data_IF_191295879239
#
_entry.id   IF_191295879239
#
_cell.length_a   1.000
_cell.length_b   1.000
_cell.length_c   1.000
_cell.angle_alpha   90.00
_cell.angle_beta   90.00
_cell.angle_gamma   90.00
#
_symmetry.space_group_name_H-M   'P 1'
#
loop_
_entity.id
_entity.type
_entity.pdbx_description
1 polymer ?
#
# COMPACT_ATOMS: atom_id res chain seq x y z
N UNK A 1 42.90 71.48 13.66
CA UNK A 1 43.08 70.87 12.92
C UNK A 1 42.97 69.23 12.66
N UNK A 2 41.85 68.88 13.33
CA UNK A 2 41.62 67.61 13.62
C UNK A 2 41.06 66.54 12.08
N UNK A 3 41.80 65.63 11.94
CA UNK A 3 41.78 64.45 10.73
C UNK A 3 40.73 63.68 11.25
N UNK A 4 39.95 63.76 10.74
CA UNK A 4 38.94 62.03 10.82
C UNK A 4 39.67 61.06 9.89
N UNK A 5 39.52 60.00 9.97
CA UNK A 5 40.72 58.67 9.31
C UNK A 5 39.01 57.68 9.37
N UNK A 6 38.19 58.00 8.26
CA UNK A 6 37.08 56.88 7.70
C UNK A 6 37.97 55.73 7.29
N UNK A 7 37.86 54.53 8.43
CA UNK A 7 38.01 53.45 8.52
C UNK A 7 37.36 52.72 7.14
N UNK A 8 37.48 52.38 5.97
CA UNK A 8 36.26 51.52 5.56
C UNK A 8 36.77 50.16 5.72
N UNK A 9 35.53 49.70 5.94
CA UNK A 9 35.40 48.27 6.74
C UNK A 9 35.12 47.41 5.50
N UNK A 10 35.80 46.76 4.27
CA UNK A 10 35.32 45.81 3.10
C UNK A 10 34.76 44.52 3.77
N UNK A 11 33.62 44.81 4.06
CA UNK A 11 32.74 43.45 4.20
C UNK A 11 33.16 42.43 2.74
N UNK A 12 34.14 41.40 2.57
CA UNK A 12 34.28 40.33 1.81
C UNK A 12 33.06 39.38 2.09
N UNK A 13 32.04 39.80 1.45
CA UNK A 13 30.55 38.27 1.28
C UNK A 13 31.79 37.53 0.40
N UNK A 14 32.00 36.42 1.14
CA UNK A 14 31.98 35.09 0.85
C UNK A 14 30.83 34.54 -0.09
N UNK A 15 30.52 34.77 -1.63
CA UNK A 15 29.65 34.43 -2.43
C UNK A 15 30.77 32.63 -2.78
N UNK A 16 30.53 31.91 -1.97
CA UNK A 16 30.95 30.40 -2.52
C UNK A 16 29.70 29.97 -3.53
N UNK A 17 30.52 30.21 -4.95
CA UNK A 17 30.12 29.29 -5.56
C UNK A 17 30.47 28.15 -5.67
N UNK A 18 29.82 27.39 -4.74
CA UNK A 18 29.51 26.12 -5.22
C UNK A 18 29.00 25.19 -6.02
N UNK A 19 29.71 24.99 -7.34
CA UNK A 19 29.35 24.57 -8.33
C UNK A 19 29.37 23.18 -8.34
N UNK A 20 28.88 22.64 -7.13
CA UNK A 20 28.83 21.23 -7.25
C UNK A 20 27.73 20.79 -7.29
N UNK A 21 27.04 20.27 -8.41
CA UNK A 21 25.83 19.76 -8.38
C UNK A 21 25.09 18.70 -7.55
N UNK A 22 24.36 19.08 -6.59
CA UNK A 22 24.03 18.16 -5.82
C UNK A 22 23.96 16.36 -6.46
N UNK A 23 23.93 16.14 -4.93
CA UNK A 23 23.54 14.46 -5.26
C UNK A 23 22.24 14.08 -5.84
N UNK A 24 21.49 14.65 -5.73
CA UNK A 24 20.34 14.99 -5.96
C UNK A 24 20.05 15.19 -7.90
N UNK A 25 21.26 16.31 -8.23
CA UNK A 25 20.65 16.64 -9.81
C UNK A 25 21.64 15.55 -10.42
N UNK A 26 22.87 14.81 -9.68
CA UNK A 26 23.77 13.75 -10.05
C UNK A 26 23.24 12.98 -10.65
N UNK A 27 22.14 12.09 -9.77
CA UNK A 27 21.58 10.70 -9.43
C UNK A 27 20.18 11.30 -10.79
N UNK A 28 19.62 12.11 -10.71
CA UNK A 28 18.41 12.75 -11.65
C UNK A 28 19.11 12.65 -13.00
N UNK A 29 20.02 13.13 -13.08
CA UNK A 29 21.07 12.87 -14.75
C UNK A 29 21.13 11.73 -15.06
N UNK A 30 21.17 10.53 -13.89
CA UNK A 30 21.48 8.82 -13.99
C UNK A 30 19.82 8.00 -14.34
N UNK A 31 19.15 8.94 -14.29
CA UNK A 31 17.48 8.61 -14.20
C UNK A 31 17.39 7.81 -12.74
N UNK A 32 17.78 8.43 -11.77
CA UNK A 32 18.14 7.56 -10.34
C UNK A 32 16.82 8.73 -9.33
N UNK A 33 15.82 8.67 -9.11
CA UNK A 33 14.79 9.36 -8.06
C UNK A 33 15.60 9.04 -6.79
N UNK A 34 16.00 9.97 -6.43
CA UNK A 34 16.30 9.64 -4.48
C UNK A 34 15.30 10.44 -3.60
N UNK A 35 14.39 9.47 -3.06
CA UNK A 35 13.35 9.66 -2.12
C UNK A 35 13.94 9.85 -0.73
N UNK A 36 13.72 10.60 0.18
CA UNK A 36 13.83 10.99 1.24
C UNK A 36 12.52 10.63 2.48
N UNK A 37 13.11 9.38 2.58
CA UNK A 37 11.82 8.55 3.84
C UNK A 37 11.20 9.39 5.32
N UNK A 38 12.72 10.21 5.45
CA UNK A 38 12.65 10.79 7.18
C UNK A 38 13.13 9.82 7.84
N UNK A 39 12.57 8.78 8.47
CA UNK A 39 13.26 7.47 8.88
C UNK A 39 13.73 6.66 8.20
N UNK A 40 14.26 5.24 9.14
CA UNK A 40 13.91 4.23 8.72
C UNK A 40 12.71 3.00 8.74
N UNK A 41 12.34 2.44 7.91
CA UNK A 41 11.22 1.77 7.99
C UNK A 41 11.16 0.82 9.23
N UNK A 42 10.81 0.51 9.95
CA UNK A 42 10.20 -0.69 11.00
C UNK A 42 9.96 -2.33 10.26
N UNK A 43 9.44 -2.29 9.70
CA UNK A 43 9.46 -3.42 8.22
C UNK A 43 8.85 -3.00 6.94
N UNK A 44 8.53 -4.14 6.35
CA UNK A 44 8.06 -3.61 4.52
C UNK A 44 6.82 -5.34 5.00
N UNK A 45 6.82 -5.42 5.77
CA UNK A 45 5.05 -5.99 5.79
C UNK A 45 3.76 -5.49 5.54
N UNK A 46 2.96 -5.59 4.70
CA UNK A 46 1.76 -4.69 4.58
C UNK A 46 0.88 -4.74 5.33
N UNK A 47 0.57 -5.89 6.41
CA UNK A 47 -0.17 -6.69 7.26
C UNK A 47 -0.07 -6.25 8.73
N UNK A 48 1.96 -6.01 8.96
CA UNK A 48 1.74 -5.39 9.80
C UNK A 48 2.10 -4.34 10.76
N UNK A 49 2.92 -3.50 9.55
CA UNK A 49 3.26 -1.73 9.61
C UNK A 49 2.37 -0.94 9.58
N UNK A 50 2.59 0.04 10.03
CA UNK A 50 1.72 1.10 10.12
C UNK A 50 1.90 2.45 10.33
N UNK A 51 2.93 2.62 9.68
CA UNK A 51 3.58 4.06 10.01
C UNK A 51 3.68 4.69 8.65
N UNK A 52 3.94 5.70 8.49
CA UNK A 52 4.12 6.61 7.07
C UNK A 52 5.38 6.68 6.24
N UNK A 53 6.26 5.91 6.95
CA UNK A 53 7.78 5.50 6.40
C UNK A 53 7.75 4.37 5.41
N UNK A 54 6.95 3.32 6.08
CA UNK A 54 6.23 2.27 5.63
C UNK A 54 5.24 2.33 4.51
N UNK A 55 4.69 3.09 4.53
CA UNK A 55 3.33 3.54 3.45
C UNK A 55 4.05 3.81 2.36
N UNK A 56 5.28 5.03 2.25
CA UNK A 56 5.60 5.06 0.87
C UNK A 56 6.73 3.92 0.36
N UNK A 57 7.07 3.40 0.69
CA UNK A 57 7.63 2.41 0.15
C UNK A 57 6.84 1.33 -0.14
N UNK A 58 5.68 0.39 0.53
CA UNK A 58 4.98 -0.17 -0.08
C UNK A 58 4.23 0.70 -1.07
N UNK A 59 3.59 1.54 -1.28
CA UNK A 59 3.30 2.34 -2.57
C UNK A 59 3.97 2.26 -3.71
N UNK A 60 5.59 1.97 -3.30
CA UNK A 60 6.35 1.84 -4.70
C UNK A 60 6.36 0.41 -4.96
N UNK A 61 6.37 -0.39 -4.19
CA UNK A 61 6.95 -1.87 -4.26
C UNK A 61 5.44 -3.09 -4.39
N UNK A 62 4.52 -2.34 -4.06
CA UNK A 62 2.95 -3.34 -3.99
C UNK A 62 1.94 -2.47 -4.56
N UNK A 63 1.01 -3.46 -5.27
CA UNK A 63 -0.55 -2.32 -5.78
C UNK A 63 -1.62 -3.87 -5.28
N UNK A 64 -2.41 -2.74 -4.88
CA UNK A 64 -4.00 -3.56 -4.59
C UNK A 64 -4.87 -3.62 -5.78
N UNK A 65 -6.30 -4.60 -5.84
CA UNK A 65 -7.04 -4.32 -6.25
C UNK A 65 -7.49 -3.10 -7.33
N UNK A 66 -6.95 -2.08 -6.14
CA UNK A 66 -7.55 -0.77 -7.08
C UNK A 66 -6.37 0.23 -6.52
N UNK A 67 -6.06 1.45 -7.31
CA UNK A 67 -5.23 2.31 -6.92
C UNK A 67 -5.90 3.85 -6.83
N UNK A 68 -4.98 4.77 -5.86
CA UNK A 68 -5.86 6.15 -5.37
C UNK A 68 -5.64 6.75 -6.68
N UNK A 69 -6.81 7.51 -7.25
CA UNK A 69 -6.68 8.66 -8.21
C UNK A 69 -6.23 10.32 -7.13
N UNK A 70 -5.23 10.69 -7.57
CA UNK A 70 -5.15 11.85 -6.80
C UNK A 70 -5.65 12.91 -7.29
N UNK A 71 -6.35 12.69 -9.07
CA UNK A 71 -6.99 13.90 -9.55
C UNK A 71 -8.50 13.94 -9.69
N UNK A 72 -8.64 13.01 -8.87
CA UNK A 72 -10.67 12.71 -8.80
C UNK A 72 -10.93 12.55 -7.03
N UNK A 73 -9.89 12.12 -6.51
CA UNK A 73 -10.22 11.30 -5.04
C UNK A 73 -11.09 9.77 -5.16
N UNK A 74 -10.56 9.67 -6.43
CA UNK A 74 -11.45 8.29 -6.47
C UNK A 74 -10.37 7.23 -6.82
N UNK A 75 -10.94 6.22 -7.65
CA UNK A 75 -10.18 4.54 -8.29
C UNK A 75 -10.17 5.02 -9.19
N UNK A 76 -8.63 3.81 -9.60
CA UNK A 76 -8.14 3.34 -10.98
C UNK A 76 -7.83 2.10 -10.57
N UNK A 77 -8.15 1.15 -11.90
CA UNK A 77 -7.91 0.17 -11.95
C UNK A 77 -6.12 0.17 -11.63
N UNK A 78 -6.23 -1.22 -10.55
CA UNK A 78 -4.72 -1.84 -10.35
C UNK A 78 -4.33 -3.66 -10.38
N UNK A 79 -4.67 -4.41 -9.82
CA UNK A 79 -4.52 -5.49 -10.22
C UNK A 79 -5.52 -5.99 -11.05
N UNK A 80 -7.05 -5.72 -10.37
CA UNK A 80 -8.40 -5.40 -10.93
C UNK A 80 -8.51 -4.63 -12.08
N UNK A 81 -8.43 -5.59 -13.24
CA UNK A 81 -8.82 -4.43 -14.69
C UNK A 81 -10.28 -3.59 -14.76
N UNK A 82 -11.07 -4.39 -14.05
CA UNK A 82 -12.79 -3.84 -13.87
C UNK A 82 -13.15 -4.10 -13.06
N UNK A 83 -14.52 -3.31 -12.04
CA UNK A 83 -14.97 -4.00 -11.24
C UNK A 83 -16.70 -4.24 -11.67
N UNK A 84 -17.10 -5.02 -10.80
CA UNK A 84 -18.88 -4.74 -10.69
C UNK A 84 -19.26 -4.53 -9.28
N UNK A 85 -20.69 -4.01 -8.84
CA UNK A 85 -21.25 -3.57 -7.89
C UNK A 85 -22.78 -3.99 -7.92
N UNK A 86 -23.18 -4.85 -7.35
CA UNK A 86 -24.53 -5.37 -7.33
C UNK A 86 -25.34 -4.20 -7.14
N UNK A 87 -26.60 -4.29 -7.79
CA UNK A 87 -27.41 -3.26 -7.70
C UNK A 87 -28.28 -2.52 -5.92
N UNK A 88 -27.90 -3.63 -5.32
CA UNK A 88 -27.73 -3.50 -3.68
C UNK A 88 -26.58 -2.49 -2.99
N UNK A 89 -25.74 -2.67 -4.00
CA UNK A 89 -24.44 -2.35 -2.77
C UNK A 89 -23.83 -3.13 -2.06
N UNK A 90 -24.05 -4.42 -2.53
CA UNK A 90 -23.52 -5.48 -1.27
C UNK A 90 -22.45 -6.26 -1.97
N UNK A 91 -22.41 -6.77 -3.19
CA UNK A 91 -21.14 -7.54 -3.90
C UNK A 91 -20.74 -7.09 -4.91
N UNK A 92 -19.07 -7.06 -4.68
CA UNK A 92 -18.33 -6.20 -5.39
C UNK A 92 -17.82 -7.69 -6.02
N UNK A 93 -17.52 -7.55 -7.50
CA UNK A 93 -16.72 -8.73 -8.31
C UNK A 93 -15.38 -8.09 -9.06
N UNK A 94 -14.52 -8.42 -8.74
CA UNK A 94 -13.24 -7.87 -9.47
C UNK A 94 -12.92 -8.99 -10.46
N UNK A 95 -12.52 -7.82 -11.82
CA UNK A 95 -12.01 -9.01 -12.78
C UNK A 95 -10.20 -8.51 -12.64
N UNK A 96 -9.30 -9.80 -12.87
CA UNK A 96 -7.93 -9.54 -13.04
C UNK A 96 -7.57 -9.22 -14.17
N UNK A 97 -6.49 -8.17 -14.15
CA UNK A 97 -5.87 -8.40 -15.24
C UNK A 97 -4.66 -9.40 -15.27
N UNK A 98 -5.47 -9.96 -16.78
CA UNK A 98 -3.98 -11.27 -17.11
C UNK A 98 -2.51 -11.03 -17.22
N UNK A 99 -1.89 -9.92 -17.62
CA UNK A 99 -1.02 -9.24 -17.37
C UNK A 99 -0.13 -8.97 -15.82
N UNK A 100 -1.11 -9.02 -15.23
CA UNK A 100 -0.83 -8.48 -13.32
C UNK A 100 0.34 -10.00 -12.97
N UNK A 101 1.63 -9.66 -12.80
CA UNK A 101 2.33 -10.03 -12.31
C UNK A 101 3.17 -10.15 -11.14
N UNK A 102 3.82 -11.16 -10.17
CA UNK A 102 4.74 -10.32 -9.24
C UNK A 102 5.99 -10.63 -9.88
N UNK A 103 7.15 -10.51 -8.69
CA UNK A 103 8.46 -9.67 -9.58
C UNK A 103 9.12 -11.41 -10.27
N UNK A 104 8.91 -12.65 -9.07
CA UNK A 104 8.72 -13.92 -9.89
C UNK A 104 8.32 -14.33 -11.13
N UNK A 105 7.59 -13.07 -11.62
CA UNK A 105 6.96 -13.71 -13.20
C UNK A 105 5.75 -15.04 -13.05
N UNK A 106 5.19 -14.86 -12.03
CA UNK A 106 4.07 -15.42 -11.70
C UNK A 106 3.23 -14.71 -11.66
N UNK A 107 1.75 -15.12 -12.17
CA UNK A 107 0.29 -14.33 -12.06
C UNK A 107 0.02 -14.46 -10.70
N UNK A 108 -0.47 -12.89 -10.72
CA UNK A 108 -1.28 -12.37 -9.34
C UNK A 108 -2.35 -13.01 -9.57
N UNK A 109 -3.03 -13.79 -8.73
CA UNK A 109 -4.16 -14.77 -8.98
C UNK A 109 -5.16 -14.09 -7.85
N UNK A 110 -6.69 -14.55 -7.96
CA UNK A 110 -7.57 -13.96 -7.09
C UNK A 110 -7.34 -14.58 -5.66
N UNK A 111 -6.92 -16.13 -5.79
CA UNK A 111 -6.51 -16.99 -4.37
C UNK A 111 -5.49 -16.07 -3.46
N UNK A 112 -4.72 -15.61 -4.09
CA UNK A 112 -3.58 -14.61 -3.30
C UNK A 112 -4.10 -13.44 -2.49
N UNK A 113 -5.43 -13.13 -2.79
CA UNK A 113 -5.97 -11.83 -2.56
C UNK A 113 -6.69 -12.76 -1.07
N UNK A 114 -7.56 -13.96 -1.51
CA UNK A 114 -7.89 -14.51 -0.46
C UNK A 114 -7.07 -14.89 0.97
N UNK A 115 -5.71 -15.56 0.11
CA UNK A 115 -4.94 -15.65 1.48
C UNK A 115 -4.59 -14.48 2.37
N UNK A 116 -4.91 -13.44 1.79
CA UNK A 116 -3.63 -12.74 2.22
C UNK A 116 -4.93 -11.52 3.17
N UNK A 117 -5.86 -11.60 2.90
CA UNK A 117 -7.09 -11.21 3.73
C UNK A 117 -7.49 -12.43 4.81
N UNK A 118 -7.47 -13.52 4.30
CA UNK A 118 -7.47 -13.93 5.89
C UNK A 118 -5.97 -14.24 6.97
N UNK A 119 -5.18 -14.10 6.33
CA UNK A 119 -3.82 -13.54 7.24
C UNK A 119 -3.99 -12.57 7.90
N UNK A 120 -4.30 -11.69 6.85
CA UNK A 120 -4.69 -10.40 7.73
C UNK A 120 -5.38 -10.10 8.87
N UNK A 121 -6.93 -10.64 8.56
CA UNK A 121 -7.68 -10.90 9.81
C UNK A 121 -7.72 -12.15 10.69
N UNK A 122 -6.44 -13.11 10.67
CA UNK A 122 -6.01 -13.94 11.05
C UNK A 122 -5.65 -13.43 12.98
N UNK A 123 -6.77 -13.92 14.29
CA UNK A 123 -6.05 -12.86 15.43
C UNK A 123 -4.74 -13.20 15.83
N UNK A 124 -4.30 -14.39 15.49
CA UNK A 124 -2.55 -15.02 15.73
C UNK A 124 -1.47 -14.04 15.12
N UNK A 125 -1.96 -12.91 13.67
CA UNK A 125 -1.62 -12.35 13.28
C UNK A 125 -1.04 -10.80 14.27
N UNK A 126 -2.03 -10.44 14.82
CA UNK A 126 -2.07 -9.04 15.70
C UNK A 126 -2.17 -7.88 14.68
N UNK A 127 -2.52 -8.14 13.41
CA UNK A 127 -2.63 -6.98 12.31
C UNK A 127 -3.39 -5.97 13.14
N UNK A 128 -2.66 -4.64 13.49
CA UNK A 128 -3.30 -3.44 13.68
C UNK A 128 -4.39 -2.59 12.56
N UNK A 129 -4.31 -3.17 11.64
CA UNK A 129 -5.08 -2.52 10.70
C UNK A 129 -6.49 -3.44 9.78
N UNK A 130 -6.50 -4.83 10.57
CA UNK A 130 -7.39 -5.79 10.64
C UNK A 130 -9.07 -5.32 10.48
N UNK A 131 -9.22 -4.21 11.22
CA UNK A 131 -10.59 -3.26 10.93
C UNK A 131 -11.04 -2.57 10.00
N UNK A 132 -9.99 -2.47 9.03
CA UNK A 132 -10.25 -2.01 7.70
C UNK A 132 -11.35 -2.49 6.91
N UNK A 133 -10.81 -3.93 7.02
CA UNK A 133 -11.58 -4.57 6.78
C UNK A 133 -13.11 -5.54 6.86
N UNK A 134 -13.44 -4.84 8.18
CA UNK A 134 -14.55 -4.71 8.71
C UNK A 134 -16.06 -4.80 8.17
N UNK A 135 -15.73 -4.38 6.80
CA UNK A 135 -16.76 -3.73 5.56
C UNK A 135 -17.44 -5.02 5.42
N UNK A 136 -16.76 -6.20 5.15
CA UNK A 136 -16.36 -7.35 4.70
C UNK A 136 -17.27 -8.53 5.18
N UNK A 137 -18.07 -9.41 4.84
CA UNK A 137 -19.43 -9.97 5.37
C UNK A 137 -18.25 -10.54 6.80
N UNK A 138 -18.40 -10.65 7.81
CA UNK A 138 -18.41 -11.67 8.52
C UNK A 138 -16.59 -11.84 8.86
N UNK A 139 -16.10 -10.70 8.65
CA UNK A 139 -14.69 -10.34 8.76
C UNK A 139 -14.18 -9.83 9.86
N UNK A 140 -14.96 -8.96 10.78
CA UNK A 140 -15.09 -8.93 12.18
C UNK A 140 -14.78 -9.76 12.86
N UNK A 141 -16.21 -10.79 12.64
CA UNK A 141 -15.96 -12.33 13.85
C UNK A 141 -14.91 -13.48 13.48
N UNK A 142 -14.74 -13.22 12.32
CA UNK A 142 -13.70 -14.07 12.03
C UNK A 142 -12.43 -13.20 13.28
N UNK A 143 -12.14 -12.26 13.12
CA UNK A 143 -10.74 -11.57 12.95
C UNK A 143 -11.30 -11.40 14.48
N UNK A 144 -12.26 -11.30 15.63
CA UNK A 144 -12.39 -11.75 16.90
C UNK A 144 -12.17 -13.46 17.19
N UNK A 145 -12.02 -14.25 16.71
CA UNK A 145 -12.11 -15.72 16.94
C UNK A 145 -13.37 -16.21 17.34
N UNK A 146 -14.91 -15.31 16.88
CA UNK A 146 -15.77 -16.56 16.82
C UNK A 146 -16.29 -16.84 15.97
N UNK A 147 -15.53 -16.91 14.39
CA UNK A 147 -15.78 -17.94 13.30
C UNK A 147 -14.64 -18.46 13.15
N UNK A 148 -14.21 -19.80 13.06
CA UNK A 148 -13.21 -19.99 12.71
C UNK A 148 -13.09 -20.62 11.39
N UNK A 149 -14.02 -20.36 10.33
CA UNK A 149 -13.89 -20.85 8.77
C UNK A 149 -13.61 -19.74 8.09
N UNK A 150 -12.84 -19.53 7.43
CA UNK A 150 -12.47 -18.77 6.60
C UNK A 150 -13.39 -18.59 5.34
N UNK A 151 -13.90 -19.93 4.94
CA UNK A 151 -14.67 -19.81 4.10
C UNK A 151 -16.25 -19.24 3.99
N UNK A 152 -16.38 -19.07 5.52
CA UNK A 152 -17.81 -18.06 5.96
C UNK A 152 -17.73 -16.53 6.00
N UNK A 153 -16.07 -15.97 5.64
CA UNK A 153 -15.73 -14.81 5.35
C UNK A 153 -16.43 -13.84 3.78
N UNK A 154 -16.46 -13.18 3.79
CA UNK A 154 -17.25 -12.68 1.98
C UNK A 154 -16.53 -12.51 1.44
N UNK A 155 -15.33 -13.39 1.36
CA UNK A 155 -14.61 -12.97 0.00
C UNK A 155 -14.27 -13.98 -0.06
N UNK A 156 -14.01 -14.49 -1.81
CA UNK A 156 -14.19 -16.11 -2.46
C UNK A 156 -13.43 -15.29 -4.03
N UNK A 157 -12.46 -16.70 -4.14
CA UNK A 157 -11.77 -16.70 -6.06
C UNK A 157 -13.02 -17.54 -6.66
N UNK A 158 -13.18 -16.75 -7.80
CA UNK A 158 -14.06 -17.92 -8.84
C UNK A 158 -13.13 -17.25 -10.12
N UNK A 159 -12.62 -18.52 -10.74
CA UNK A 159 -11.82 -18.44 -12.34
C UNK A 159 -10.52 -17.24 -12.17
N UNK A 160 -10.98 -16.51 -13.03
CA UNK A 160 -10.05 -14.92 -12.86
C UNK A 160 -10.59 -13.79 -12.20
N UNK A 161 -11.56 -14.13 -11.27
CA UNK A 161 -12.48 -13.07 -10.06
C UNK A 161 -12.11 -13.32 -8.84
N UNK A 162 -12.13 -12.08 -8.53
CA UNK A 162 -12.60 -11.88 -6.53
C UNK A 162 -13.89 -11.63 -6.29
N UNK A 163 -14.70 -12.30 -6.10
CA UNK A 163 -16.26 -11.76 -5.22
C UNK A 163 -15.76 -11.47 -3.61
N UNK A 164 -16.54 -10.00 -3.59
CA UNK A 164 -16.47 -9.85 -2.10
C UNK A 164 -17.96 -9.57 -1.46
N UNK A 165 -18.21 -9.81 -0.91
CA UNK A 165 -19.65 -9.45 -0.25
C UNK A 165 -19.67 -8.63 1.50
N UNK A 166 -20.39 -7.28 1.20
CA UNK A 166 -20.17 -6.94 2.20
C UNK A 166 -21.05 -7.52 3.17
N UNK A 167 -20.63 -6.80 4.78
CA UNK A 167 -22.14 -6.67 5.31
C UNK A 167 -23.16 -6.05 5.76
N UNK A 168 -22.71 -4.23 5.20
CA UNK A 168 -23.50 -3.44 5.02
C UNK A 168 -23.46 -2.60 3.42
N UNK A 169 -24.09 -2.31 2.66
CA UNK A 169 -23.90 -1.30 1.82
C UNK A 169 -22.70 -0.24 2.28
N UNK A 170 -21.44 0.02 1.50
CA UNK A 170 -20.36 0.78 1.52
C UNK A 170 -19.86 1.68 0.58
N UNK A 171 -20.27 3.00 0.43
CA UNK A 171 -20.00 3.67 -0.58
C UNK A 171 -17.76 4.09 -0.84
N UNK A 172 -17.35 3.87 0.37
CA UNK A 172 -15.75 4.10 0.64
C UNK A 172 -15.35 3.24 0.67
N UNK A 173 -15.98 1.00 0.18
CA UNK A 173 -15.22 0.31 -0.36
C UNK A 173 -13.94 0.59 -1.01
N UNK A 174 -14.16 0.84 -2.02
CA UNK A 174 -13.01 1.06 -2.82
C UNK A 174 -11.99 1.86 -2.86
N UNK A 175 -12.60 2.57 -2.19
CA UNK A 175 -11.19 3.68 -0.91
C UNK A 175 -10.23 3.06 -0.16
N UNK A 176 -10.85 1.84 1.14
CA UNK A 176 -10.80 1.21 2.00
C UNK A 176 -9.25 0.07 1.03
N UNK A 177 -9.96 -0.16 -0.22
CA UNK A 177 -8.99 -1.23 -1.19
C UNK A 177 -7.81 -0.54 -1.59
N UNK A 178 -7.36 0.85 -1.55
CA UNK A 178 -5.98 1.55 -1.66
C UNK A 178 -5.41 1.74 -0.66
N UNK A 179 -5.60 1.09 0.33
CA UNK A 179 -4.43 1.08 1.74
C UNK A 179 -3.95 -0.14 1.65
N UNK A 180 -2.39 -0.39 1.56
CA UNK A 180 -1.67 -1.36 1.42
C UNK A 180 -2.07 -2.79 2.50
N UNK A 181 -2.64 -2.91 3.57
CA UNK A 181 -3.21 -3.28 4.66
C UNK A 181 -4.73 -3.64 3.64
N UNK A 182 -5.06 -3.86 2.77
CA UNK A 182 -6.02 -4.96 2.08
C UNK A 182 -5.18 -5.99 0.55
N UNK A 183 -3.56 -4.98 0.31
CA UNK A 183 -3.45 -5.68 -1.01
C UNK A 183 -2.60 -7.18 -0.86
N UNK A 184 -2.48 -7.30 -1.53
CA UNK A 184 -1.84 -9.23 -1.96
C UNK A 184 -0.22 -9.25 -1.43
N UNK A 185 -0.11 -10.74 -0.48
CA UNK A 185 1.53 -10.93 -0.12
C UNK A 185 0.97 -12.14 -0.83
N UNK A 186 2.50 -12.42 -1.21
CA UNK A 186 2.65 -13.60 -2.42
C UNK A 186 3.23 -14.72 -1.29
N UNK A 187 1.92 -15.63 -1.38
CA UNK A 187 1.53 -17.40 -0.52
C UNK A 187 2.87 -17.62 -0.23
N UNK A 188 3.92 -18.44 -1.19
CA UNK A 188 4.78 -19.00 -1.04
C UNK A 188 5.81 -18.57 -0.12
N UNK A 189 5.81 -17.00 -0.38
CA UNK A 189 7.20 -16.23 -0.12
C UNK A 189 6.59 -16.05 1.53
N UNK A 190 5.39 -15.97 2.00
CA UNK A 190 5.14 -15.90 3.33
C UNK A 190 5.57 -16.92 4.11
N UNK A 191 4.90 -17.88 3.72
CA UNK A 191 5.16 -19.53 4.17
C UNK A 191 6.57 -20.08 4.15
N UNK A 192 7.55 -19.32 3.45
CA UNK A 192 9.02 -19.69 3.31
C UNK A 192 9.80 -19.11 4.18
N UNK A 193 8.65 -17.59 5.19
CA UNK A 193 9.59 -17.09 5.76
C UNK A 193 9.31 -16.65 7.56
N UNK A 194 8.03 -17.30 7.88
CA UNK A 194 7.55 -17.80 8.93
C UNK A 194 5.81 -18.16 8.91
N UNK A 195 5.62 -17.97 7.84
CA UNK A 195 3.85 -18.60 7.54
C UNK A 195 2.95 -17.62 7.52
N UNK A 196 2.11 -17.61 7.95
CA UNK A 196 0.99 -16.76 8.03
C UNK A 196 0.47 -15.99 8.99
N UNK A 197 1.36 -16.41 10.26
CA UNK A 197 1.11 -15.74 11.47
C UNK A 197 2.49 -14.68 12.08
N UNK A 198 3.35 -14.80 11.21
CA UNK A 198 4.68 -14.49 11.50
C UNK A 198 4.98 -13.23 10.42
#
# INVERSE_FOLDING_TARGET
MRIFFIAFVFLISCAGNDDTASKVDIFSQQGILLLGNGTEPAGIDPHIVTGVPEHKILLALLEGLVIFNPKTNGVLPGVASEWNISKDGLIYTFTFNPDAKWTNGEIVKPEHFVYSWERILSPELGAQYADMLYVVKNAESFHKGQIKDFNQVGVSAFENKLVVTLENPSPYFLNILTHYSSWPVHPETVDKFGGMTS
#
